data_IF_467610205283
#
_entry.id   IF_467610205283
#
_cell.length_a   1.000
_cell.length_b   1.000
_cell.length_c   1.000
_cell.angle_alpha   90.00
_cell.angle_beta   90.00
_cell.angle_gamma   90.00
#
_symmetry.space_group_name_H-M   'P 1'
#
loop_
_entity.id
_entity.type
_entity.pdbx_description
1 polymer ?
#
# COMPACT_ATOMS: atom_id res chain seq x y z
N UNK A 1 10.00 11.76 -3.71
CA UNK A 1 9.59 11.90 -5.33
C UNK A 1 8.72 12.84 -5.79
N UNK A 2 8.26 13.53 -6.21
CA UNK A 2 7.29 14.36 -6.79
C UNK A 2 5.93 13.23 -7.13
N UNK A 3 4.69 13.64 -6.56
CA UNK A 3 3.77 12.80 -6.95
C UNK A 3 3.37 12.99 -8.17
N UNK A 4 3.49 11.81 -9.02
CA UNK A 4 2.90 12.64 -10.86
C UNK A 4 2.19 11.52 -11.06
N UNK A 5 1.25 11.32 -12.31
CA UNK A 5 0.63 10.29 -12.74
C UNK A 5 2.02 9.22 -13.45
N UNK A 6 1.35 8.24 -13.20
CA UNK A 6 2.27 7.11 -13.15
C UNK A 6 2.32 6.63 -14.61
N UNK A 7 3.17 5.24 -15.21
CA UNK A 7 2.95 5.34 -16.41
C UNK A 7 2.08 4.82 -16.65
N UNK A 8 1.39 3.51 -15.79
CA UNK A 8 0.17 2.90 -15.87
C UNK A 8 -0.77 3.78 -15.87
N UNK A 9 -1.04 4.99 -14.73
CA UNK A 9 -2.13 5.74 -14.85
C UNK A 9 -2.49 6.57 -16.31
N UNK A 10 -1.26 6.67 -16.85
CA UNK A 10 -1.71 7.02 -18.55
C UNK A 10 -1.51 5.96 -19.74
N UNK A 11 -1.53 5.25 -19.31
CA UNK A 11 -1.56 3.89 -20.40
C UNK A 11 -3.29 2.85 -19.87
N UNK A 12 -3.54 2.74 -18.90
CA UNK A 12 -4.67 2.11 -18.15
C UNK A 12 -6.09 3.03 -18.67
N UNK A 13 -6.66 2.79 -19.76
CA UNK A 13 -8.05 3.27 -19.39
C UNK A 13 -8.76 2.25 -18.24
N UNK A 14 -9.45 2.90 -18.09
CA UNK A 14 -10.46 2.53 -17.05
C UNK A 14 -11.76 2.69 -17.28
N UNK A 15 -12.42 3.61 -17.85
CA UNK A 15 -13.42 3.75 -18.36
C UNK A 15 -13.12 3.40 -19.89
N UNK A 16 -13.31 2.10 -20.25
CA UNK A 16 -13.34 2.37 -22.07
C UNK A 16 -14.91 2.41 -22.52
N UNK A 17 -15.51 3.12 -21.81
CA UNK A 17 -17.30 3.39 -22.74
C UNK A 17 -16.89 4.34 -22.76
N UNK A 18 -16.34 5.47 -21.83
CA UNK A 18 -15.92 6.99 -22.51
C UNK A 18 -15.20 7.18 -23.56
N UNK A 19 -15.45 8.32 -24.53
CA UNK A 19 -14.57 9.01 -25.93
C UNK A 19 -13.74 9.63 -25.39
N UNK A 20 -13.32 10.10 -24.27
CA UNK A 20 -12.84 11.18 -23.82
C UNK A 20 -11.86 10.75 -23.12
N UNK A 21 -10.46 10.99 -23.35
CA UNK A 21 -9.59 11.07 -23.11
C UNK A 21 -8.87 11.57 -21.52
N UNK A 22 -7.96 11.53 -21.08
CA UNK A 22 -8.02 11.97 -19.22
C UNK A 22 -6.98 13.18 -19.96
N UNK A 23 -7.77 13.91 -19.26
CA UNK A 23 -6.48 15.57 -19.17
C UNK A 23 -5.31 15.52 -18.29
N UNK A 24 -4.30 16.03 -18.59
CA UNK A 24 -3.24 15.87 -18.09
C UNK A 24 -2.58 17.27 -17.80
N UNK A 25 -2.29 18.22 -16.76
CA UNK A 25 -1.92 17.19 -15.10
C UNK A 25 -3.22 16.63 -14.49
N UNK A 26 -3.46 15.80 -13.96
CA UNK A 26 -3.98 15.35 -12.84
C UNK A 26 -4.74 15.49 -12.28
N UNK A 27 -5.89 16.35 -11.67
CA UNK A 27 -5.81 16.86 -10.18
C UNK A 27 -5.21 16.25 -8.83
N UNK A 28 -4.68 16.78 -8.02
CA UNK A 28 -4.20 16.33 -6.59
C UNK A 28 -4.80 15.15 -6.06
N UNK A 29 -6.63 15.34 -5.94
CA UNK A 29 -7.11 14.15 -5.88
C UNK A 29 -6.83 12.87 -6.05
N UNK A 30 -7.31 12.94 -7.92
CA UNK A 30 -6.57 11.79 -8.97
C UNK A 30 -5.22 10.99 -8.48
N UNK A 31 -4.46 12.29 -7.91
CA UNK A 31 -2.93 11.67 -8.12
C UNK A 31 -3.28 10.68 -6.63
N UNK A 32 -3.80 11.14 -5.78
CA UNK A 32 -3.47 10.62 -4.35
C UNK A 32 -4.41 9.10 -4.61
N UNK A 33 -5.95 9.00 -5.50
CA UNK A 33 -6.70 7.82 -5.24
C UNK A 33 -6.04 7.17 -6.77
N UNK A 34 -4.95 7.40 -7.40
CA UNK A 34 -3.66 6.53 -8.12
C UNK A 34 -2.67 6.18 -7.16
N UNK A 35 -2.34 6.70 -6.40
CA UNK A 35 -1.68 6.32 -5.16
C UNK A 35 -1.89 5.04 -4.65
N UNK A 36 -3.54 5.19 -4.05
CA UNK A 36 -4.15 4.48 -3.00
C UNK A 36 -4.39 3.34 -3.72
N UNK A 37 -4.78 3.33 -5.11
CA UNK A 37 -4.73 1.94 -5.94
C UNK A 37 -3.56 1.19 -5.88
N UNK A 38 -2.94 1.96 -6.22
CA UNK A 38 -1.17 1.33 -6.59
C UNK A 38 -0.74 0.20 -4.87
N UNK A 39 -0.82 0.96 -3.89
CA UNK A 39 -0.51 0.72 -2.82
C UNK A 39 -1.50 -0.68 -2.30
N UNK A 40 -2.77 -0.54 -2.41
CA UNK A 40 -3.75 -1.85 -2.52
C UNK A 40 -3.12 -2.72 -3.18
N UNK A 41 -2.75 -2.46 -5.04
CA UNK A 41 -2.02 -3.87 -5.45
C UNK A 41 -0.98 -4.32 -4.67
N UNK A 42 -0.25 -3.29 -4.33
CA UNK A 42 0.87 -3.83 -3.42
C UNK A 42 0.68 -4.80 -2.66
N UNK A 43 0.15 -4.43 -1.34
CA UNK A 43 -0.25 -4.93 -0.15
C UNK A 43 -0.98 -6.14 -0.59
N UNK A 44 -2.13 -6.03 -1.45
CA UNK A 44 -2.85 -7.32 -2.49
C UNK A 44 -1.81 -8.36 -3.25
N UNK A 45 -0.55 -7.71 -3.43
CA UNK A 45 0.66 -8.69 -3.69
C UNK A 45 1.45 -9.88 -2.98
N UNK A 46 1.66 -10.89 -3.46
CA UNK A 46 2.79 -11.71 -2.46
C UNK A 46 3.59 -12.40 -2.89
N UNK A 47 4.92 -12.29 -2.38
CA UNK A 47 5.86 -12.59 -2.67
C UNK A 47 6.02 -14.09 -3.23
N UNK A 48 6.62 -14.76 -4.18
CA UNK A 48 7.04 -16.06 -3.86
C UNK A 48 7.75 -16.87 -2.87
N UNK A 49 7.53 -17.97 -3.03
CA UNK A 49 7.96 -19.06 -2.19
C UNK A 49 9.59 -19.44 -2.24
N UNK A 50 9.95 -18.56 -3.62
CA UNK A 50 11.49 -18.85 -3.74
C UNK A 50 12.28 -18.01 -2.85
N UNK A 51 13.13 -17.91 -1.84
CA UNK A 51 14.05 -17.18 -1.52
C UNK A 51 15.52 -16.47 -2.31
N UNK A 52 15.26 -14.95 -2.68
CA UNK A 52 16.42 -14.58 -3.20
C UNK A 52 18.16 -14.65 -2.37
N UNK A 53 18.76 -15.32 -2.65
CA UNK A 53 20.38 -15.71 -2.35
C UNK A 53 20.74 -14.06 -2.32
N UNK A 54 21.02 -13.45 -0.58
CA UNK A 54 21.34 -12.50 0.23
C UNK A 54 22.48 -11.64 -0.70
N UNK A 55 23.08 -12.23 -1.79
CA UNK A 55 24.21 -12.01 -2.61
C UNK A 55 24.01 -10.56 -3.18
N UNK A 56 22.21 -11.38 -4.04
CA UNK A 56 21.44 -10.57 -5.16
C UNK A 56 21.02 -9.65 -4.93
N UNK A 57 22.04 -8.38 -4.26
CA UNK A 57 21.46 -7.03 -3.91
C UNK A 57 20.07 -6.46 -4.69
N UNK A 58 20.28 -6.28 -5.98
CA UNK A 58 19.16 -6.09 -6.77
C UNK A 58 17.96 -5.99 -7.04
N UNK A 59 18.21 -8.11 -6.98
CA UNK A 59 17.16 -9.21 -7.06
C UNK A 59 16.14 -8.80 -5.60
N UNK A 60 16.89 -8.40 -4.35
CA UNK A 60 16.16 -7.81 -3.17
C UNK A 60 14.79 -6.49 -3.37
N UNK A 61 15.15 -5.84 -4.39
CA UNK A 61 14.04 -4.92 -4.86
C UNK A 61 13.58 -4.68 -6.39
N UNK A 62 13.62 -5.99 -6.36
CA UNK A 62 12.99 -6.79 -8.04
C UNK A 62 11.14 -6.77 -7.97
N UNK A 63 10.84 -6.80 -8.99
CA UNK A 63 9.46 -7.64 -8.74
C UNK A 63 9.68 -9.58 -8.72
N UNK A 64 10.74 -9.52 -8.28
CA UNK A 64 10.65 -11.08 -7.50
C UNK A 64 10.18 -11.15 -5.82
N UNK A 65 10.32 -9.92 -5.32
CA UNK A 65 9.98 -9.03 -4.25
C UNK A 65 9.10 -8.22 -3.63
N UNK A 66 8.52 -8.22 -4.78
CA UNK A 66 7.67 -7.60 -4.97
C UNK A 66 6.09 -7.09 -4.13
N UNK A 67 5.70 -6.67 -3.15
CA UNK A 67 3.94 -7.53 -2.25
C UNK A 67 4.80 -7.57 -0.58
N UNK A 68 3.71 -8.05 -0.29
CA UNK A 68 4.11 -8.65 0.84
C UNK A 68 4.70 -9.99 0.83
N UNK A 69 5.28 -10.42 2.11
CA UNK A 69 5.75 -11.91 1.98
C UNK A 69 4.11 -12.68 2.95
N UNK A 70 4.46 -14.25 2.97
CA UNK A 70 3.33 -14.70 3.65
C UNK A 70 3.29 -14.50 5.34
N UNK A 71 1.78 -13.50 5.39
CA UNK A 71 1.62 -13.46 6.70
C UNK A 71 0.55 -14.21 7.71
N UNK A 72 -0.43 -15.34 6.76
CA UNK A 72 -1.29 -16.07 7.02
C UNK A 72 -1.54 -17.27 8.35
N UNK A 73 -0.05 -17.38 8.93
CA UNK A 73 -0.11 -17.55 10.26
C UNK A 73 0.86 -16.85 11.34
N UNK A 74 0.15 -15.56 11.17
CA UNK A 74 0.64 -14.82 12.26
C UNK A 74 -0.50 -14.78 13.37
N UNK A 75 -0.16 -14.52 14.50
CA UNK A 75 -1.00 -14.32 15.66
C UNK A 75 -1.65 -12.73 15.59
N UNK A 76 -2.75 -12.62 14.64
CA UNK A 76 -3.28 -11.02 14.59
C UNK A 76 -3.96 -10.96 15.57
N UNK A 77 -4.22 -11.77 16.75
CA UNK A 77 -4.96 -11.42 18.01
C UNK A 77 -3.69 -10.51 19.46
N UNK A 78 -2.64 -11.12 18.88
CA UNK A 78 -1.59 -10.89 19.95
C UNK A 78 -0.92 -9.40 19.27
N UNK A 79 -0.54 -8.42 20.22
CA UNK A 79 0.15 -6.95 20.25
C UNK A 79 1.22 -7.27 19.26
N UNK A 80 1.78 -8.52 19.72
CA UNK A 80 3.34 -9.00 18.99
C UNK A 80 2.91 -9.22 17.45
N UNK A 81 2.05 -10.20 16.95
CA UNK A 81 2.00 -10.36 15.64
C UNK A 81 1.60 -9.25 15.21
N UNK A 82 0.42 -8.13 15.62
CA UNK A 82 0.11 -6.97 14.81
C UNK A 82 1.60 -6.32 14.69
N UNK A 83 2.22 -5.87 15.55
CA UNK A 83 3.56 -5.03 15.39
C UNK A 83 4.36 -5.72 14.43
N UNK A 84 4.48 -6.96 14.08
CA UNK A 84 4.89 -7.71 12.98
C UNK A 84 4.37 -7.51 11.58
N UNK A 85 3.10 -7.38 11.41
CA UNK A 85 2.49 -7.42 10.17
C UNK A 85 2.76 -6.03 9.92
N UNK A 86 2.63 -4.67 10.80
CA UNK A 86 2.91 -2.96 10.33
C UNK A 86 4.37 -3.09 10.39
N UNK A 87 5.02 -3.97 10.56
CA UNK A 87 6.95 -3.24 10.66
C UNK A 87 7.03 -4.33 8.77
N UNK A 88 6.16 -4.96 8.74
CA UNK A 88 6.38 -5.88 7.21
C UNK A 88 5.43 -4.94 6.55
N UNK A 89 4.28 -4.72 6.51
CA UNK A 89 4.03 -3.22 5.71
C UNK A 89 4.37 -2.22 5.19
N UNK A 90 5.33 -1.19 6.56
CA UNK A 90 6.07 -0.33 6.23
C UNK A 90 7.14 -0.66 5.43
N UNK A 91 8.11 -1.97 6.05
CA UNK A 91 8.99 -2.15 5.03
C UNK A 91 8.51 -2.67 3.45
N UNK A 92 7.87 -3.00 2.90
CA UNK A 92 7.04 -3.05 1.68
C UNK A 92 6.67 -1.79 1.36
N UNK A 93 5.75 -0.86 2.07
CA UNK A 93 5.72 0.71 1.20
C UNK A 93 7.36 1.29 1.17
N UNK A 94 8.39 1.23 2.03
CA UNK A 94 9.42 2.17 2.25
C UNK A 94 10.35 1.58 0.57
N UNK A 95 10.11 0.38 0.35
CA UNK A 95 11.09 -0.28 -0.59
C UNK A 95 10.21 -0.07 -2.02
N UNK A 96 9.02 -0.41 -2.32
CA UNK A 96 8.20 -0.38 -3.37
C UNK A 96 7.67 0.66 -3.55
N UNK A 97 7.22 1.88 -2.78
CA UNK A 97 6.49 2.94 -3.09
C UNK A 97 7.37 4.32 -2.58
N UNK A 98 8.06 4.64 -3.43
CA UNK A 98 8.86 5.80 -3.73
C UNK A 98 8.11 7.49 -3.30
N UNK A 99 7.05 7.45 -3.59
CA UNK A 99 6.13 8.70 -3.67
C UNK A 99 5.69 8.73 -2.31
N UNK A 100 5.97 7.99 -1.49
CA UNK A 100 5.60 7.77 -0.12
C UNK A 100 6.99 7.89 0.61
N UNK A 101 7.12 9.05 1.61
CA UNK A 101 8.36 9.11 2.75
C UNK A 101 7.94 8.81 4.19
N UNK A 102 8.92 8.47 4.83
CA UNK A 102 8.53 8.62 6.73
C UNK A 102 7.14 7.70 6.28
N UNK A 103 6.67 6.30 5.88
CA UNK A 103 5.54 5.80 6.22
C UNK A 103 5.66 4.90 7.44
N UNK A 104 4.17 5.23 8.66
CA UNK A 104 4.04 4.69 10.07
C UNK A 104 2.57 4.31 9.44
N UNK A 105 2.93 2.68 9.66
CA UNK A 105 1.89 1.97 10.35
C UNK A 105 1.15 1.70 11.70
N UNK A 106 -0.02 1.90 11.89
CA UNK A 106 -0.43 1.59 12.74
C UNK A 106 -1.55 0.71 13.05
N UNK A 107 -1.55 -0.12 14.16
CA UNK A 107 -3.40 -1.17 14.27
C UNK A 107 -4.33 0.30 14.82
N UNK A 108 -5.45 0.53 14.14
CA UNK A 108 -6.64 0.79 14.89
C UNK A 108 -7.25 -0.12 15.89
N UNK A 109 -6.71 0.38 16.94
CA UNK A 109 -7.83 -0.58 17.98
C UNK A 109 -9.15 -0.44 17.75
N UNK A 110 -9.61 -1.80 18.43
CA UNK A 110 -11.62 -1.72 18.00
C UNK A 110 -11.88 -2.09 19.36
N UNK A 111 -13.07 -1.27 19.10
CA UNK A 111 -13.87 -1.56 20.96
C UNK A 111 -14.74 -2.74 20.77
N UNK A 112 -14.73 -3.73 19.97
CA UNK A 112 -15.87 -4.43 19.82
C UNK A 112 -15.12 -6.07 19.35
N UNK A 113 -15.41 -7.16 20.49
CA UNK A 113 -14.83 -8.93 20.45
C UNK A 113 -15.72 -9.61 19.46
N UNK A 114 -16.29 -8.97 18.86
CA UNK A 114 -17.07 -9.86 17.65
C UNK A 114 -16.40 -8.97 16.16
N UNK A 115 -15.64 -8.09 16.30
CA UNK A 115 -14.95 -7.69 14.39
C UNK A 115 -13.83 -8.49 14.74
N UNK A 116 -13.75 -9.25 13.48
CA UNK A 116 -12.32 -10.01 13.49
C UNK A 116 -11.22 -9.24 12.31
N UNK A 117 -11.49 -8.39 11.73
CA UNK A 117 -11.57 -7.33 10.79
C UNK A 117 -10.40 -6.39 11.63
N UNK A 118 -8.93 -6.85 10.83
CA UNK A 118 -8.15 -6.23 11.55
C UNK A 118 -7.95 -5.01 10.79
N UNK A 119 -8.16 -3.51 11.43
CA UNK A 119 -7.66 -2.44 10.48
C UNK A 119 -6.00 -1.66 11.16
N UNK A 120 -5.87 -1.23 10.01
CA UNK A 120 -4.58 -0.68 10.42
C UNK A 120 -4.77 1.16 9.60
N UNK A 121 -3.48 2.01 9.77
CA UNK A 121 -3.52 3.07 9.45
C UNK A 121 -2.10 3.24 8.94
N UNK A 122 -2.45 3.70 7.61
CA UNK A 122 -0.71 4.12 6.82
C UNK A 122 -1.25 5.64 7.13
N UNK A 123 0.26 6.21 7.99
CA UNK A 123 0.53 7.51 7.49
C UNK A 123 2.16 8.18 6.90
N UNK A 124 1.73 8.74 5.74
CA UNK A 124 2.79 9.12 5.60
C UNK A 124 2.95 10.55 4.78
N UNK A 125 3.93 11.08 4.47
CA UNK A 125 4.59 12.41 3.31
C UNK A 125 4.19 12.28 2.78
N UNK A 126 3.40 13.31 1.31
CA UNK A 126 4.09 12.55 -0.09
C UNK A 126 4.57 14.24 -1.09
N UNK A 127 5.42 14.41 -1.79
CA UNK A 127 5.44 15.93 -2.41
C UNK A 127 4.52 15.96 -3.52
N UNK A 128 3.60 17.06 -3.22
CA UNK A 128 2.72 17.80 -4.79
C UNK A 128 2.87 18.58 -5.45
N UNK A 129 3.54 18.92 -6.15
CA UNK A 129 4.21 19.96 -6.88
C UNK A 129 5.63 20.05 -6.14
N UNK A 130 5.16 21.41 -5.59
CA UNK A 130 6.40 21.79 -4.28
C UNK A 130 6.07 21.59 -3.03
N UNK A 131 5.28 21.13 -2.53
CA UNK A 131 5.14 21.16 -1.20
C UNK A 131 4.76 19.86 -0.36
N UNK A 132 5.52 19.17 0.28
CA UNK A 132 4.88 18.17 0.88
C UNK A 132 3.60 18.26 1.57
N UNK A 133 3.21 17.17 1.88
CA UNK A 133 1.58 16.49 2.44
C UNK A 133 1.33 15.64 2.81
N UNK A 134 1.32 15.69 4.19
CA UNK A 134 0.48 14.43 5.00
C UNK A 134 -0.65 13.35 4.01
N UNK A 135 -0.50 12.25 4.17
CA UNK A 135 -1.87 11.45 3.36
C UNK A 135 -2.06 10.39 4.68
N UNK A 136 -2.92 9.79 4.75
CA UNK A 136 -3.69 8.96 5.53
C UNK A 136 -4.75 8.00 5.20
N UNK A 137 -4.10 6.81 5.59
CA UNK A 137 -4.65 5.59 4.43
C UNK A 137 -5.45 4.58 5.49
N UNK A 138 -6.70 4.08 5.62
CA UNK A 138 -7.12 3.15 6.38
C UNK A 138 -7.17 2.24 5.44
N UNK A 139 -6.38 0.48 5.91
CA UNK A 139 -6.73 -0.46 5.52
C UNK A 139 -7.39 -1.48 6.16
N UNK A 140 -8.63 -2.19 6.02
CA UNK A 140 -8.92 -3.26 6.52
C UNK A 140 -8.58 -4.86 5.96
N UNK A 141 -7.72 -5.72 7.13
CA UNK A 141 -7.65 -7.19 6.26
C UNK A 141 -8.64 -7.78 6.69
N UNK A 142 -9.34 -8.53 5.52
CA UNK A 142 -10.33 -9.65 5.38
C UNK A 142 -9.77 -10.86 5.81
N UNK A 143 -10.14 -11.61 7.03
CA UNK A 143 -9.58 -12.56 7.86
C UNK A 143 -9.93 -13.71 6.93
N UNK A 144 -10.31 -14.24 5.86
CA UNK A 144 -10.02 -15.84 4.95
C UNK A 144 -9.37 -15.42 4.27
N UNK A 145 -9.11 -14.24 3.22
CA UNK A 145 -8.33 -14.36 2.11
C UNK A 145 -7.25 -13.43 2.33
N UNK A 146 -6.85 -12.87 3.51
CA UNK A 146 -6.14 -11.95 3.95
C UNK A 146 -5.80 -10.43 2.56
N UNK A 147 -6.87 -9.77 2.05
CA UNK A 147 -6.90 -9.27 1.43
C UNK A 147 -6.82 -7.98 1.99
N UNK A 148 -6.21 -6.92 1.38
CA UNK A 148 -6.47 -5.45 2.30
C UNK A 148 -6.80 -4.60 1.24
N UNK A 149 -8.23 -4.00 1.85
CA UNK A 149 -8.92 -3.14 1.30
C UNK A 149 -8.30 -1.62 1.76
N UNK A 150 -7.99 -0.85 0.85
CA UNK A 150 -7.36 0.67 1.54
C UNK A 150 -8.62 1.79 0.73
N UNK A 151 -8.48 2.59 2.06
CA UNK A 151 -9.56 3.84 1.62
C UNK A 151 -9.06 5.49 2.05
N UNK A 152 -9.30 6.24 1.61
CA UNK A 152 -8.54 7.66 2.32
C UNK A 152 -8.90 8.01 3.63
N UNK A 153 -8.76 8.22 4.75
CA UNK A 153 -8.64 8.68 5.78
C UNK A 153 -9.99 9.67 5.55
N UNK A 154 -10.71 9.95 6.44
CA UNK A 154 -11.99 11.40 6.39
C UNK A 154 -11.56 12.28 7.60
#
# INVERSE_FOLDING_TARGET
>A
MALAASLLDKLIDNDPQSREDKDFPLTQQLLIDNLLRDLESMLNSRIGWREVPFELKEANKSILNYGLPDFSSMPFSSQQGQGQLCGIVRAAIREFEPRLSSPVVNILQEKSAADRTLRLQINATCLIGNSERDVTFNTEVEPVNLGMKLSRAK
#
